data_IF_481309817747
#
_entry.id   IF_481309817747
#
_cell.length_a   1.000
_cell.length_b   1.000
_cell.length_c   1.000
_cell.angle_alpha   90.00
_cell.angle_beta   90.00
_cell.angle_gamma   90.00
#
_symmetry.space_group_name_H-M   'P 1'
#
loop_
_entity.id
_entity.type
_entity.pdbx_description
1 polymer ?
#
# COMPACT_ATOMS: atom_id res chain seq x y z
N UNK A 1 -32.44 12.93 12.22
CA UNK A 1 -32.58 12.19 11.61
C UNK A 1 -31.51 10.88 11.08
N UNK A 2 -30.55 11.41 10.55
CA UNK A 2 -29.21 10.13 10.73
C UNK A 2 -29.12 9.17 11.87
N UNK A 3 -29.20 10.10 12.78
CA UNK A 3 -28.69 9.55 14.08
C UNK A 3 -29.93 8.72 14.73
N UNK A 4 -31.30 9.24 14.51
CA UNK A 4 -32.06 7.62 14.46
C UNK A 4 -31.89 6.61 13.19
N UNK A 5 -31.54 6.51 12.34
CA UNK A 5 -31.56 5.80 11.44
C UNK A 5 -30.04 4.65 12.05
N UNK A 6 -29.34 5.06 12.51
CA UNK A 6 -27.80 5.01 12.68
C UNK A 6 -28.05 3.58 13.93
N UNK A 7 -28.83 4.55 15.31
CA UNK A 7 -28.87 3.98 16.36
C UNK A 7 -30.34 2.74 15.94
N UNK A 8 -31.32 2.39 15.22
CA UNK A 8 -31.84 1.63 14.38
C UNK A 8 -30.95 0.13 14.05
N UNK A 9 -30.35 0.82 13.46
CA UNK A 9 -29.19 -0.06 12.59
C UNK A 9 -28.34 -0.68 13.78
N UNK A 10 -27.90 0.08 14.69
CA UNK A 10 -27.23 -0.51 15.92
C UNK A 10 -28.34 -1.72 16.88
N UNK A 11 -29.01 -1.36 16.86
CA UNK A 11 -30.14 -2.28 17.63
C UNK A 11 -29.95 -3.38 16.84
N UNK A 12 -30.29 -3.54 15.75
CA UNK A 12 -31.12 -4.56 14.96
C UNK A 12 -29.41 -5.68 14.48
N UNK A 13 -28.20 -4.70 14.71
CA UNK A 13 -27.10 -5.30 14.39
C UNK A 13 -26.85 -6.24 15.91
N UNK A 14 -27.02 -5.54 16.70
CA UNK A 14 -27.30 -6.29 18.24
C UNK A 14 -28.08 -7.20 18.33
N UNK A 15 -29.16 -7.43 18.03
CA UNK A 15 -30.03 -8.16 17.84
C UNK A 15 -29.88 -9.44 17.01
N UNK A 16 -29.64 -9.48 15.99
CA UNK A 16 -29.04 -10.00 15.11
C UNK A 16 -27.77 -11.15 15.78
N UNK A 17 -26.83 -10.44 16.21
CA UNK A 17 -26.01 -11.03 17.38
C UNK A 17 -26.35 -11.88 18.50
N UNK A 18 -27.49 -11.58 18.84
CA UNK A 18 -27.90 -12.46 20.22
C UNK A 18 -28.85 -13.68 19.57
N UNK A 19 -29.46 -13.54 18.21
CA UNK A 19 -30.09 -14.55 17.58
C UNK A 19 -29.21 -15.53 17.12
N UNK A 20 -28.06 -15.02 16.75
CA UNK A 20 -27.10 -16.03 15.68
C UNK A 20 -26.37 -16.99 17.42
N UNK A 21 -25.86 -15.98 18.13
CA UNK A 21 -25.28 -16.68 18.87
C UNK A 21 -26.06 -18.11 20.24
N UNK A 22 -27.15 -17.13 20.11
CA UNK A 22 -28.49 -18.01 21.70
C UNK A 22 -29.78 -18.73 20.81
N UNK A 23 -29.55 -18.79 19.38
CA UNK A 23 -30.47 -19.67 18.87
C UNK A 23 -30.00 -20.50 17.66
N UNK A 24 -29.27 -19.93 16.74
CA UNK A 24 -28.36 -20.27 15.47
C UNK A 24 -27.47 -21.65 15.94
N UNK A 25 -26.38 -21.05 16.17
CA UNK A 25 -25.39 -21.82 16.66
C UNK A 25 -25.31 -22.60 17.66
N UNK A 26 -26.29 -22.80 18.83
CA UNK A 26 -26.92 -23.75 19.43
C UNK A 26 -27.41 -24.68 18.51
N UNK A 27 -28.07 -24.54 17.49
CA UNK A 27 -28.96 -25.17 17.15
C UNK A 27 -28.22 -26.08 15.98
N UNK A 28 -26.94 -25.54 15.52
CA UNK A 28 -26.15 -26.16 14.46
C UNK A 28 -25.15 -27.14 15.28
N UNK A 29 -24.81 -26.46 16.57
CA UNK A 29 -24.10 -27.69 17.02
C UNK A 29 -25.25 -28.93 17.27
N UNK A 30 -26.48 -28.76 17.72
CA UNK A 30 -27.39 -29.88 18.02
C UNK A 30 -27.31 -31.07 16.34
N UNK A 31 -27.60 -30.49 15.52
CA UNK A 31 -27.72 -30.95 14.13
C UNK A 31 -26.22 -31.62 14.02
N UNK A 32 -25.22 -31.37 14.39
CA UNK A 32 -23.74 -32.19 13.83
C UNK A 32 -22.50 -30.85 13.71
N UNK A 33 -23.20 -29.76 13.46
CA UNK A 33 -21.45 -29.08 13.71
C UNK A 33 -21.07 -28.89 15.25
N UNK A 34 -20.03 -29.53 15.34
CA UNK A 34 -19.35 -29.66 16.39
C UNK A 34 -18.22 -28.90 16.51
N UNK A 35 -17.46 -28.07 15.56
CA UNK A 35 -16.31 -27.56 15.25
C UNK A 35 -17.23 -26.03 15.66
N UNK A 36 -18.25 -25.51 16.05
CA UNK A 36 -19.01 -24.33 16.44
C UNK A 36 -19.08 -24.45 18.28
N UNK A 37 -18.70 -25.54 18.69
CA UNK A 37 -18.82 -25.57 20.40
C UNK A 37 -17.84 -24.53 20.59
N UNK A 38 -18.21 -23.59 21.68
CA UNK A 38 -17.22 -23.34 22.60
C UNK A 38 -16.74 -21.76 21.47
N UNK A 39 -17.23 -21.69 20.46
CA UNK A 39 -17.13 -20.25 19.66
C UNK A 39 -18.22 -19.56 19.89
N UNK A 40 -17.99 -17.98 19.59
CA UNK A 40 -19.13 -16.75 19.29
C UNK A 40 -19.29 -16.19 18.78
N UNK A 41 -20.38 -15.93 17.22
CA UNK A 41 -20.37 -14.71 16.88
C UNK A 41 -20.17 -13.09 17.09
N UNK A 42 -18.91 -12.39 16.87
CA UNK A 42 -18.82 -11.25 17.13
C UNK A 42 -18.81 -10.90 15.76
N UNK A 43 -18.73 -8.94 15.69
CA UNK A 43 -18.95 -8.29 14.25
C UNK A 43 -17.48 -7.93 14.56
N UNK A 44 -16.83 -7.92 13.76
CA UNK A 44 -15.72 -7.15 13.43
C UNK A 44 -15.87 -5.61 12.43
N UNK A 45 -15.94 -4.79 14.14
CA UNK A 45 -16.04 -3.48 14.21
C UNK A 45 -14.46 -3.07 14.09
N UNK A 46 -13.58 -3.77 13.13
CA UNK A 46 -12.21 -3.03 12.92
C UNK A 46 -12.49 -2.25 12.00
N UNK A 47 -12.19 -0.96 12.29
CA UNK A 47 -12.03 0.41 10.98
C UNK A 47 -10.99 0.04 10.06
N UNK A 48 -11.57 -0.09 8.99
CA UNK A 48 -10.76 -0.62 7.83
C UNK A 48 -9.75 0.73 7.40
N UNK A 49 -9.23 0.67 7.59
CA UNK A 49 -7.92 2.31 7.05
C UNK A 49 -8.79 2.59 5.50
N UNK A 50 -9.01 3.76 5.38
CA UNK A 50 -8.95 3.77 3.86
C UNK A 50 -7.64 3.52 2.71
N UNK A 51 -7.59 3.56 1.98
CA UNK A 51 -6.44 3.67 0.94
C UNK A 51 -5.44 5.23 1.17
N UNK A 52 -6.20 6.18 1.43
CA UNK A 52 -5.65 7.16 2.02
C UNK A 52 -4.61 7.08 3.09
N UNK A 53 -5.30 6.86 4.30
CA UNK A 53 -4.81 6.71 5.26
C UNK A 53 -3.68 5.64 5.60
N UNK A 54 -4.31 4.59 5.14
CA UNK A 54 -3.04 3.72 4.67
C UNK A 54 -2.08 4.07 4.00
N UNK A 55 -1.75 4.58 2.94
CA UNK A 55 -0.65 5.69 2.63
C UNK A 55 0.09 6.72 4.04
N UNK A 56 -0.54 7.03 4.23
CA UNK A 56 -0.05 7.89 5.60
C UNK A 56 0.64 7.66 6.34
N UNK A 57 0.09 6.85 6.69
CA UNK A 57 0.49 5.88 8.23
C UNK A 57 1.97 4.93 7.21
N UNK A 58 1.94 4.39 6.56
CA UNK A 58 2.97 4.34 5.80
C UNK A 58 4.40 4.79 5.50
N UNK A 59 3.92 6.01 4.59
CA UNK A 59 4.91 7.36 4.52
C UNK A 59 5.23 8.07 5.99
N UNK A 60 4.76 8.35 7.14
CA UNK A 60 5.05 8.57 8.31
C UNK A 60 6.58 7.17 8.54
N UNK A 61 5.51 6.29 8.79
CA UNK A 61 6.44 5.01 9.38
C UNK A 61 7.78 4.50 8.53
N UNK A 62 8.05 5.11 7.23
CA UNK A 62 9.50 5.03 6.35
C UNK A 62 10.06 6.78 6.56
N UNK A 63 9.17 7.35 7.05
CA UNK A 63 9.50 8.96 7.15
C UNK A 63 10.52 8.71 8.90
N UNK A 64 10.57 7.89 9.72
CA UNK A 64 10.50 8.09 11.14
C UNK A 64 11.60 6.63 11.24
N UNK A 65 11.67 5.54 10.50
CA UNK A 65 12.34 4.37 11.16
C UNK A 65 12.89 3.70 9.60
N UNK A 66 14.04 3.10 9.45
CA UNK A 66 14.20 2.16 8.54
C UNK A 66 13.90 0.96 8.91
N UNK A 67 12.73 0.56 8.02
CA UNK A 67 11.88 -0.60 7.57
C UNK A 67 12.80 -1.56 6.69
N UNK A 68 13.46 -2.91 6.83
CA UNK A 68 13.25 -3.61 6.57
C UNK A 68 12.78 -3.91 4.83
N UNK A 69 12.81 -4.07 3.68
CA UNK A 69 12.33 -4.55 2.46
C UNK A 69 11.16 -5.87 3.05
N UNK A 70 11.62 -7.09 3.99
CA UNK A 70 10.95 -7.95 4.19
C UNK A 70 9.45 -7.79 4.91
N UNK A 71 9.42 -6.61 5.67
CA UNK A 71 8.08 -6.28 5.96
C UNK A 71 6.89 -5.97 5.28
N UNK A 72 7.35 -5.63 4.35
CA UNK A 72 6.37 -5.52 3.16
C UNK A 72 6.14 -6.32 2.11
N UNK A 73 7.04 -7.67 2.49
CA UNK A 73 7.22 -9.46 1.50
C UNK A 73 5.79 -9.38 2.37
N UNK A 74 5.87 -10.07 3.68
CA UNK A 74 5.16 -10.31 4.41
C UNK A 74 3.54 -9.73 4.72
N UNK A 75 3.71 -8.52 4.98
CA UNK A 75 2.63 -7.44 4.95
C UNK A 75 1.22 -7.66 3.92
N UNK A 76 1.72 -7.50 2.39
CA UNK A 76 1.29 -7.91 1.44
C UNK A 76 1.26 -8.77 0.29
N UNK A 77 2.44 -9.91 0.79
CA UNK A 77 2.74 -10.97 0.03
C UNK A 77 2.83 -10.41 -1.32
N UNK A 78 3.74 -9.37 -1.68
CA UNK A 78 4.30 -8.49 -3.09
C UNK A 78 5.44 -9.01 -2.60
N UNK A 79 6.42 -8.83 -3.98
CA UNK A 79 7.91 -9.29 -3.63
C UNK A 79 8.14 -7.26 -4.13
N UNK A 80 9.16 -7.37 -2.96
CA UNK A 80 9.16 -5.28 -3.10
C UNK A 80 10.96 -6.15 -3.93
N UNK A 81 11.35 -5.15 -5.04
CA UNK A 81 12.18 -4.96 -5.15
C UNK A 81 12.78 -3.91 -5.22
N UNK A 82 14.62 -3.75 -4.92
CA UNK A 82 14.72 -2.76 -4.70
C UNK A 82 14.76 -1.09 -6.26
N UNK A 83 14.21 -0.33 -5.92
CA UNK A 83 14.13 0.74 -6.77
C UNK A 83 15.38 1.34 -6.93
N UNK A 84 15.58 1.12 -8.63
CA UNK A 84 17.05 1.71 -9.32
C UNK A 84 16.95 3.13 -8.54
N UNK A 85 18.16 3.66 -8.02
CA UNK A 85 18.65 4.79 -7.73
C UNK A 85 18.68 5.55 -8.55
N UNK A 86 17.70 6.69 -8.69
CA UNK A 86 17.78 7.58 -9.48
C UNK A 86 18.20 8.81 -8.51
N UNK A 87 19.97 8.70 -8.68
CA UNK A 87 20.16 9.83 -7.86
C UNK A 87 20.10 11.07 -9.17
N UNK A 88 20.17 12.18 -8.16
CA UNK A 88 19.95 13.09 -9.61
C UNK A 88 20.95 13.79 -10.13
N UNK A 89 20.47 14.27 -11.18
CA UNK A 89 21.03 15.11 -12.07
C UNK A 89 20.44 16.48 -12.57
N UNK A 90 20.19 17.76 -11.62
CA UNK A 90 20.23 18.73 -11.88
C UNK A 90 20.67 20.27 -11.20
N UNK A 91 21.79 20.34 -10.95
CA UNK A 91 22.18 21.34 -10.54
C UNK A 91 23.73 21.44 -11.22
N UNK A 92 24.04 21.79 -12.48
CA UNK A 92 25.12 22.61 -13.01
C UNK A 92 25.62 22.07 -14.57
N UNK A 93 24.89 23.24 -15.54
CA UNK A 93 25.55 23.72 -16.63
C UNK A 93 25.07 25.12 -16.87
N UNK A 94 26.28 25.78 -16.34
CA UNK A 94 25.95 27.34 -16.59
C UNK A 94 26.43 27.39 -18.46
N UNK A 95 25.57 28.57 -19.12
CA UNK A 95 26.55 29.07 -20.25
C UNK A 95 26.32 28.19 -21.33
N UNK A 96 25.38 28.36 -22.55
CA UNK A 96 25.82 27.98 -23.75
C UNK A 96 25.38 29.16 -24.15
N UNK A 97 26.19 30.31 -24.55
CA UNK A 97 25.80 31.53 -25.62
C UNK A 97 27.21 31.13 -26.36
N UNK A 98 27.12 31.08 -27.91
CA UNK A 98 28.45 30.56 -28.43
C UNK A 98 27.63 30.33 -29.62
N UNK A 99 27.17 31.23 -31.35
CA UNK A 99 26.97 30.32 -32.13
C UNK A 99 28.62 30.07 -33.10
N UNK A 100 28.07 29.05 -33.53
CA UNK A 100 28.79 28.37 -34.15
C UNK A 100 28.36 28.87 -35.79
N UNK A 101 28.98 30.29 -36.88
CA UNK A 101 28.68 30.10 -38.06
C UNK A 101 29.85 29.00 -38.58
N UNK A 102 29.78 28.48 -40.02
CA UNK A 102 30.04 27.23 -40.47
C UNK A 102 31.88 28.01 -41.11
N UNK A 103 32.49 26.83 -41.77
CA UNK A 103 33.14 27.24 -42.92
C UNK A 103 34.19 25.52 -43.38
N UNK A 104 34.12 25.72 -44.62
CA UNK A 104 33.95 24.11 -44.79
C UNK A 104 35.38 23.74 -45.07
N UNK A 105 35.52 22.47 -45.47
CA UNK A 105 36.59 21.62 -45.98
C UNK A 105 37.90 21.91 -46.78
N UNK A 106 38.50 20.99 -47.25
CA UNK A 106 39.31 19.64 -46.62
C UNK A 106 41.01 19.75 -46.86
N UNK A 107 42.03 19.01 -45.85
CA UNK A 107 42.84 18.02 -47.21
C UNK A 107 43.45 17.35 -46.24
N UNK A 108 43.66 16.11 -46.84
CA UNK A 108 44.38 14.78 -46.26
C UNK A 108 46.11 15.06 -45.71
N UNK A 109 46.97 14.05 -45.93
CA UNK A 109 46.84 12.61 -45.30
C UNK A 109 48.06 12.54 -44.33
N UNK A 110 48.20 11.84 -43.24
CA UNK A 110 48.80 10.66 -42.43
C UNK A 110 50.39 10.62 -42.79
N UNK A 111 51.37 11.17 -41.86
CA UNK A 111 52.69 10.99 -41.67
C UNK A 111 53.24 10.04 -40.81
N UNK A 112 54.20 9.34 -40.84
CA UNK A 112 54.90 7.83 -41.14
C UNK A 112 55.79 7.33 -39.81
N UNK A 113 55.21 6.35 -39.96
CA UNK A 113 56.25 4.85 -38.57
C UNK A 113 54.74 4.28 -37.83
N UNK A 114 54.45 3.27 -38.60
CA UNK A 114 54.93 1.93 -37.89
C UNK A 114 54.35 0.96 -39.28
#
# INVERSE_FOLDING_TARGET
HLDVFLRLCEQDAVRMAYVVNDKLIPRMIKIGFKQLEGIRFEWDDSEELTPAEIREVERLLLQHYDIEAQYFIDKYNIPVKPKAQTQGKEKQSLMNGGQNAGHLAPNAPQDPFV
#
